data_IF_010674262194
#
_entry.id   IF_010674262194
#
_cell.length_a   1.000
_cell.length_b   1.000
_cell.length_c   1.000
_cell.angle_alpha   90.00
_cell.angle_beta   90.00
_cell.angle_gamma   90.00
#
_symmetry.space_group_name_H-M   'P 1'
#
loop_
_entity.id
_entity.type
_entity.pdbx_description
1 polymer ?
#
# COMPACT_ATOMS: atom_id res chain seq x y z
N UNK A 1 -13.16 12.49 -13.05
CA UNK A 1 -12.01 13.10 -12.38
C UNK A 1 -11.99 12.99 -10.36
N UNK A 2 -13.26 12.85 -10.27
CA UNK A 2 -13.79 13.19 -8.63
C UNK A 2 -13.28 11.83 -8.15
N UNK A 3 -13.91 11.00 -8.72
CA UNK A 3 -13.24 9.12 -8.45
C UNK A 3 -12.33 9.12 -8.14
N UNK A 4 -10.97 9.03 -9.38
CA UNK A 4 -9.93 8.83 -9.29
C UNK A 4 -9.21 9.73 -8.34
N UNK A 5 -9.64 11.03 -7.87
CA UNK A 5 -8.90 11.55 -6.59
C UNK A 5 -9.51 11.13 -5.48
N UNK A 6 -10.96 10.38 -5.52
CA UNK A 6 -11.31 10.04 -4.03
C UNK A 6 -10.14 8.21 -4.17
N UNK A 7 -10.32 7.67 -5.03
CA UNK A 7 -9.37 6.33 -4.84
C UNK A 7 -7.54 6.95 -4.67
N UNK A 8 -7.49 8.05 -5.32
CA UNK A 8 -5.65 8.71 -4.95
C UNK A 8 -6.02 8.74 -3.33
N UNK A 9 -6.45 9.31 -2.97
CA UNK A 9 -6.90 9.25 -1.62
C UNK A 9 -7.00 8.31 -0.91
N UNK A 10 -7.61 7.39 -1.27
CA UNK A 10 -8.06 6.44 -0.12
C UNK A 10 -6.55 5.14 -0.21
N UNK A 11 -5.87 5.29 -1.39
CA UNK A 11 -4.92 4.86 -1.49
C UNK A 11 -3.76 5.75 -0.37
N UNK A 12 -3.77 7.01 0.12
CA UNK A 12 -3.03 7.06 1.38
C UNK A 12 -3.35 6.97 2.04
N UNK A 13 -4.94 7.12 2.11
CA UNK A 13 -5.33 6.80 3.82
C UNK A 13 -5.24 5.27 3.84
N UNK A 14 -5.14 4.27 2.98
CA UNK A 14 -4.51 2.48 3.03
C UNK A 14 -3.46 2.36 3.80
N UNK A 15 -2.46 3.60 2.63
CA UNK A 15 -1.04 3.38 3.64
C UNK A 15 -0.86 3.77 5.25
N UNK A 16 -1.58 5.04 5.59
CA UNK A 16 -1.64 5.38 7.07
C UNK A 16 -1.85 4.14 7.86
N UNK A 17 -3.34 3.29 7.40
CA UNK A 17 -4.19 2.42 8.44
C UNK A 17 -2.80 1.58 8.27
N UNK A 18 -2.45 1.10 6.77
CA UNK A 18 -1.74 -0.33 6.78
C UNK A 18 -0.31 -0.28 7.83
N UNK A 19 0.33 0.81 8.16
CA UNK A 19 1.61 1.15 8.23
C UNK A 19 1.32 1.16 10.69
N UNK A 20 0.44 1.72 10.19
CA UNK A 20 -0.15 1.89 11.86
C UNK A 20 -0.50 0.70 12.43
N UNK A 21 -0.99 -0.39 11.75
CA UNK A 21 -1.30 -1.59 12.37
C UNK A 21 -0.99 -2.79 11.16
N UNK A 22 0.42 -2.29 11.16
CA UNK A 22 1.63 -3.19 10.89
C UNK A 22 2.14 -4.59 11.96
N UNK A 23 2.82 -3.50 13.34
CA UNK A 23 2.92 -4.20 14.40
C UNK A 23 2.23 -5.00 15.21
N UNK A 24 0.65 -5.24 14.12
CA UNK A 24 0.07 -6.06 15.03
C UNK A 24 0.58 -7.67 15.38
N UNK A 25 0.35 -8.04 16.34
CA UNK A 25 0.71 -9.55 16.88
C UNK A 25 -0.18 -10.71 17.06
N UNK A 26 -0.46 -12.02 16.66
CA UNK A 26 -0.75 -12.96 17.05
C UNK A 26 0.08 -13.68 18.24
N UNK A 27 -0.93 -13.77 19.56
CA UNK A 27 0.18 -13.73 20.76
C UNK A 27 1.62 -12.77 20.60
N UNK A 28 2.49 -13.96 20.91
CA UNK A 28 4.17 -13.00 20.80
C UNK A 28 4.48 -12.71 19.83
N UNK A 29 4.20 -13.14 18.10
CA UNK A 29 4.94 -13.33 17.35
C UNK A 29 4.31 -11.89 16.32
N UNK A 30 4.94 -11.06 15.49
CA UNK A 30 4.59 -10.33 14.83
C UNK A 30 4.02 -10.65 13.94
N UNK A 31 2.94 -10.85 13.23
CA UNK A 31 2.02 -11.22 11.82
C UNK A 31 1.58 -10.09 11.29
N UNK A 32 2.12 -9.47 9.70
CA UNK A 32 1.77 -8.30 8.87
C UNK A 32 0.75 -8.48 8.47
N UNK A 33 -0.58 -8.57 9.21
CA UNK A 33 -1.75 -8.66 8.60
C UNK A 33 -2.26 -7.80 8.00
N UNK A 34 -1.57 -6.02 8.31
CA UNK A 34 -2.31 -4.96 7.61
C UNK A 34 -1.81 -4.89 6.03
N UNK A 35 -0.52 -5.45 5.62
CA UNK A 35 0.05 -5.72 4.81
C UNK A 35 -0.56 -6.73 3.57
N UNK A 36 -0.88 -7.73 4.41
CA UNK A 36 -2.07 -8.80 2.96
C UNK A 36 -3.21 -7.98 3.18
N UNK A 37 -4.20 -6.81 4.07
CA UNK A 37 -5.27 -6.19 3.85
C UNK A 37 -5.12 -5.38 2.87
N UNK A 38 -4.08 -4.47 2.87
CA UNK A 38 -3.44 -3.68 2.06
C UNK A 38 -3.36 -3.68 0.37
N UNK A 39 -2.80 -5.00 0.37
CA UNK A 39 -2.78 -6.28 -0.87
C UNK A 39 -3.54 -5.74 -1.49
N UNK A 40 -4.94 -6.94 -0.91
CA UNK A 40 -6.44 -6.73 -1.32
C UNK A 40 -7.14 -5.40 -1.66
N UNK A 41 -6.60 -4.41 -0.67
CA UNK A 41 -7.79 -2.83 -0.98
C UNK A 41 -6.69 -2.60 -1.77
N UNK A 42 -5.56 -2.14 -2.34
CA UNK A 42 -4.78 -1.75 -3.37
C UNK A 42 -5.51 -2.56 -4.43
N UNK A 43 -5.36 -3.80 -4.53
CA UNK A 43 -6.44 -4.27 -5.83
C UNK A 43 -7.46 -3.98 -6.27
N UNK A 44 -8.47 -3.73 -5.16
CA UNK A 44 -9.88 -3.14 -5.22
C UNK A 44 -9.95 -1.95 -5.98
N UNK A 45 -8.88 -1.10 -5.43
CA UNK A 45 -8.44 0.24 -5.59
C UNK A 45 -8.41 0.53 -7.28
N UNK A 46 -7.01 -0.10 -7.61
CA UNK A 46 -7.00 -0.01 -9.33
C UNK A 46 -7.91 -0.86 -9.79
N UNK A 47 -8.60 -2.09 -9.34
CA UNK A 47 -9.45 -3.25 -10.50
C UNK A 47 -10.32 -1.65 -10.46
N UNK A 48 -11.34 -0.81 -9.24
CA UNK A 48 -12.56 0.22 -9.33
C UNK A 48 -11.91 1.45 -10.42
N UNK A 49 -10.52 1.70 -10.06
CA UNK A 49 -10.27 2.72 -11.37
C UNK A 49 -10.25 2.30 -12.84
N UNK A 50 -9.86 1.42 -13.22
CA UNK A 50 -9.61 0.40 -14.54
C UNK A 50 -11.35 0.67 -14.87
N UNK A 51 -12.63 0.69 -13.82
CA UNK A 51 -13.43 1.04 -14.66
C UNK A 51 -13.89 2.15 -15.33
N UNK A 52 -13.07 3.20 -14.64
CA UNK A 52 -13.33 4.51 -14.50
C UNK A 52 -12.27 5.68 -15.86
N UNK A 53 -11.37 4.94 -16.42
CA UNK A 53 -10.44 5.42 -17.14
C UNK A 53 -9.77 3.82 -17.93
N UNK A 54 -9.39 4.09 -19.32
CA UNK A 54 -9.27 3.22 -20.71
C UNK A 54 -7.68 3.54 -20.34
N UNK A 55 -7.26 4.05 -19.57
CA UNK A 55 -5.36 4.28 -19.58
C UNK A 55 -5.14 3.69 -18.11
N UNK A 56 -4.62 2.39 -18.24
CA UNK A 56 -3.51 1.77 -16.95
C UNK A 56 -2.59 2.74 -15.90
N UNK A 57 -2.04 3.23 -17.11
CA UNK A 57 -1.10 4.42 -16.23
C UNK A 57 -1.90 4.84 -15.16
N UNK A 58 -3.29 5.70 -15.93
CA UNK A 58 -3.82 6.60 -14.58
C UNK A 58 -4.44 5.43 -13.93
N UNK A 59 -5.02 4.30 -13.77
CA UNK A 59 -5.43 3.66 -12.91
C UNK A 59 -5.13 3.14 -12.02
N UNK A 60 -3.68 3.77 -12.24
CA UNK A 60 -2.46 2.87 -11.37
C UNK A 60 -2.40 3.93 -9.96
N UNK A 61 -3.11 5.55 -10.29
CA UNK A 61 -2.76 6.23 -9.27
C UNK A 61 -3.12 6.03 -8.01
N UNK A 62 -4.15 5.50 -7.41
CA UNK A 62 -4.09 5.12 -5.79
C UNK A 62 -2.82 4.31 -5.61
N UNK A 63 -2.07 3.42 -6.58
CA UNK A 63 -0.91 2.65 -6.05
C UNK A 63 0.31 3.44 -5.57
N UNK A 64 0.13 3.93 -6.46
CA UNK A 64 1.05 5.02 -6.92
C UNK A 64 1.36 6.27 -5.40
N UNK A 65 0.02 6.96 -5.28
CA UNK A 65 -0.07 7.26 -4.03
C UNK A 65 0.22 6.69 -2.56
N UNK A 66 -0.23 5.29 -2.48
CA UNK A 66 0.07 4.27 -1.63
C UNK A 66 1.40 4.62 -1.14
N UNK A 67 2.01 4.06 -2.32
CA UNK A 67 3.69 3.75 -2.53
C UNK A 67 4.08 4.85 -2.18
N UNK A 68 3.96 6.46 -2.18
CA UNK A 68 4.49 8.34 -2.14
C UNK A 68 4.04 7.53 -0.57
N UNK A 69 3.23 7.69 0.27
CA UNK A 69 2.70 7.27 1.23
C UNK A 69 3.95 6.80 2.24
N UNK A 70 4.08 5.78 1.80
CA UNK A 70 4.81 4.24 2.39
C UNK A 70 6.23 5.25 2.65
N UNK A 71 6.50 5.21 0.97
CA UNK A 71 7.87 6.16 0.96
C UNK A 71 8.59 7.18 1.76
N UNK A 72 7.15 7.82 2.18
CA UNK A 72 6.77 9.59 3.21
C UNK A 72 7.23 8.38 4.61
N UNK A 73 6.55 7.93 4.71
CA UNK A 73 6.43 7.38 6.51
C UNK A 73 7.74 6.49 6.53
N UNK A 74 8.56 6.12 5.52
CA UNK A 74 9.66 5.41 5.54
C UNK A 74 11.02 6.50 6.24
N UNK A 75 10.51 7.95 5.95
CA UNK A 75 11.52 8.71 6.24
C UNK A 75 11.48 9.13 7.87
N UNK A 76 12.44 9.20 8.70
CA UNK A 76 12.26 9.30 9.75
C UNK A 76 11.22 10.89 10.14
N UNK A 77 10.15 10.80 10.91
CA UNK A 77 9.95 11.95 11.86
C UNK A 77 11.13 12.36 12.54
N UNK A 78 10.25 13.62 13.29
CA UNK A 78 11.01 14.94 14.13
C UNK A 78 11.76 13.66 15.93
N UNK A 79 12.64 13.91 16.05
CA UNK A 79 13.02 13.60 17.37
C UNK A 79 13.87 11.76 17.21
N UNK A 80 14.41 11.66 15.65
CA UNK A 80 14.87 10.38 15.07
C UNK A 80 13.95 9.25 15.37
N UNK A 81 12.68 9.60 15.23
CA UNK A 81 11.24 8.48 15.56
C UNK A 81 11.31 7.96 13.64
N UNK A 82 11.22 6.36 14.13
CA UNK A 82 10.96 5.69 13.08
C UNK A 82 9.63 4.63 12.67
N UNK A 83 8.62 5.20 11.56
CA UNK A 83 7.73 4.36 11.70
C UNK A 83 7.86 2.48 11.25
N UNK A 84 8.54 2.40 10.83
CA UNK A 84 9.20 0.90 10.21
C UNK A 84 10.39 0.50 11.59
N UNK A 85 10.36 1.11 12.58
CA UNK A 85 11.36 0.98 13.28
C UNK A 85 12.02 -0.87 14.10
N UNK A 86 11.09 -1.08 13.86
CA UNK A 86 10.62 -2.80 14.43
C UNK A 86 12.10 -3.82 14.43
N UNK A 87 11.94 -4.93 15.47
CA UNK A 87 13.65 -5.20 15.21
C UNK A 87 12.85 -6.88 14.60
N UNK A 88 13.98 -7.82 14.32
CA UNK A 88 13.56 -9.48 13.64
C UNK A 88 13.39 -8.87 11.99
N UNK A 89 11.37 -10.07 12.29
CA UNK A 89 11.17 -9.55 10.74
C UNK A 89 10.49 -7.85 10.34
N UNK A 90 10.40 -7.28 11.60
CA UNK A 90 9.91 -6.30 11.36
C UNK A 90 11.21 -4.81 10.85
N UNK A 91 12.05 -5.49 11.08
CA UNK A 91 13.28 -4.81 10.66
C UNK A 91 13.11 -4.22 9.19
N UNK A 92 12.41 -5.48 8.31
CA UNK A 92 12.27 -5.63 7.10
C UNK A 92 10.69 -5.00 6.89
N UNK A 93 10.03 -4.50 7.70
CA UNK A 93 8.49 -4.03 7.90
C UNK A 93 7.98 -3.08 6.74
N UNK A 94 8.92 -2.16 6.41
CA UNK A 94 8.30 -1.18 5.10
C UNK A 94 8.40 -1.83 3.41
N UNK A 95 9.56 -2.78 3.49
CA UNK A 95 9.73 -3.66 2.63
C UNK A 95 8.78 -4.91 2.31
N UNK A 96 8.42 -5.77 3.24
CA UNK A 96 7.28 -6.31 3.79
C UNK A 96 5.57 -5.88 3.20
N UNK A 97 5.88 -4.22 3.16
CA UNK A 97 4.15 -3.62 3.47
C UNK A 97 4.34 -3.87 2.09
N UNK A 98 5.61 -3.23 1.15
CA UNK A 98 5.59 -2.39 -0.38
C UNK A 98 5.62 -4.38 -0.98
N UNK A 99 6.29 -5.09 -0.99
CA UNK A 99 5.89 -6.13 -1.45
C UNK A 99 4.12 -6.71 -1.35
N UNK A 100 3.88 -6.61 -0.07
CA UNK A 100 2.64 -7.55 -0.01
C UNK A 100 1.38 -6.43 -0.42
N UNK A 101 1.81 -5.73 -0.11
CA UNK A 101 0.87 -3.85 -1.04
C UNK A 101 0.51 -3.85 -1.99
N UNK A 102 1.64 -4.04 -3.03
CA UNK A 102 1.80 -3.33 -4.31
C UNK A 102 1.87 -4.70 -5.23
N UNK A 103 2.58 -5.99 -5.01
CA UNK A 103 2.73 -6.84 -6.05
C UNK A 103 1.58 -7.36 -6.56
N UNK A 104 0.49 -7.89 -5.67
CA UNK A 104 -1.22 -7.88 -6.50
C UNK A 104 -1.81 -6.90 -7.08
N UNK A 105 -2.00 -5.54 -6.66
CA UNK A 105 -2.52 -4.96 -7.92
C UNK A 105 -1.57 -4.41 -8.87
N UNK A 106 0.08 -5.10 -9.01
CA UNK A 106 0.68 -4.24 -9.86
C UNK A 106 0.67 -5.80 -10.82
N UNK A 107 0.96 -6.89 -10.49
CA UNK A 107 0.00 -7.96 -11.66
C UNK A 107 -1.37 -8.11 -11.94
N UNK A 108 -2.35 -7.29 -11.62
CA UNK A 108 -3.85 -6.41 -11.63
C UNK A 108 -3.19 -5.87 -13.28
N UNK A 109 -2.51 -4.83 -13.19
CA UNK A 109 -2.25 -3.85 -14.15
C UNK A 109 -1.52 -4.58 -15.38
N UNK A 110 -0.55 -5.38 -15.21
CA UNK A 110 0.28 -6.09 -15.96
C UNK A 110 -0.18 -7.18 -17.04
N UNK A 111 -1.64 -7.93 -16.50
CA UNK A 111 -2.53 -8.72 -17.09
C UNK A 111 -3.63 -7.82 -17.79
N UNK A 112 -3.94 -6.75 -17.66
CA UNK A 112 -5.22 -5.91 -18.25
C UNK A 112 -4.15 -5.33 -19.40
N UNK A 113 -2.62 -4.65 -18.88
CA UNK A 113 -1.73 -4.41 -20.31
C UNK A 113 -1.91 -5.37 -21.28
N UNK A 114 -1.34 -6.61 -20.84
CA UNK A 114 -1.42 -7.71 -21.71
C UNK A 114 -2.43 -8.84 -22.39
N UNK A 115 -3.77 -8.31 -21.93
CA UNK A 115 -4.89 -8.75 -22.69
C UNK A 115 -4.90 -8.07 -24.03
#
# INVERSE_FOLDING_TARGET
MAVLTLLAVDGVLCAIAAALFLPLRIGAVPFPISALIAGAVNVALVWAALHWTSSPRVAAVPLWTWLATVGVLTFGGPGDDVVFGGAGVMGYAALLLIVLGAAPPAYLLWRHVNS
#
